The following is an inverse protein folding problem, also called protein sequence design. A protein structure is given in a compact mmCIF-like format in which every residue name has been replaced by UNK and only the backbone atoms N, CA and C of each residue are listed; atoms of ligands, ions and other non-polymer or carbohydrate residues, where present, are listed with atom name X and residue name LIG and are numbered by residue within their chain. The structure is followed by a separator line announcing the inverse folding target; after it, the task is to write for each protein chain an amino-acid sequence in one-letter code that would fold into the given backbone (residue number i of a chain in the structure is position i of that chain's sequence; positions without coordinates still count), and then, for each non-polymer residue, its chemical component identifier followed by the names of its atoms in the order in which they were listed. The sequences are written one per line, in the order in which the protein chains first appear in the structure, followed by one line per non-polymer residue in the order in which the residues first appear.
data_IF_264551325097
#
_entry.id   IF_264551325097
#
_cell.length_a   1.000
_cell.length_b   1.000
_cell.length_c   1.000
_cell.angle_alpha   90.00
_cell.angle_beta   90.00
_cell.angle_gamma   90.00
#
_symmetry.space_group_name_H-M   'P 1'
#
loop_
_entity.id
_entity.type
_entity.pdbx_description
1 polymer ?
#
# COMPACT_ATOMS: atom_id res chain seq x y z
N UNK A 1 -24.13 3.48 -55.38
CA UNK A 1 -24.84 1.96 -56.73
C UNK A 1 -23.58 2.26 -56.91
N UNK A 2 -23.43 0.94 -56.92
CA UNK A 2 -21.96 -0.02 -56.93
C UNK A 2 -22.53 -1.35 -57.52
N UNK A 3 -22.09 -1.41 -58.70
CA UNK A 3 -22.27 -3.04 -59.09
C UNK A 3 -21.32 -4.15 -59.48
N UNK A 4 -22.05 -4.93 -59.08
CA UNK A 4 -20.82 -6.52 -58.90
C UNK A 4 -20.73 -7.07 -60.66
N UNK A 5 -20.00 -7.37 -60.65
CA UNK A 5 -19.51 -8.21 -61.85
C UNK A 5 -19.54 -9.58 -61.82
N UNK A 6 -19.88 -10.75 -62.44
CA UNK A 6 -20.45 -12.35 -62.32
C UNK A 6 -19.10 -12.74 -63.78
N UNK A 7 -17.71 -13.26 -62.79
CA UNK A 7 -16.84 -14.48 -64.01
C UNK A 7 -17.50 -15.17 -63.78
N UNK A 8 -17.41 -16.15 -65.54
CA UNK A 8 -18.06 -16.97 -65.63
C UNK A 8 -17.16 -18.42 -65.64
N UNK A 9 -18.33 -19.32 -65.77
CA UNK A 9 -17.82 -20.70 -66.28
C UNK A 9 -17.32 -21.05 -67.80
N UNK A 10 -16.86 -22.16 -67.86
CA UNK A 10 -16.46 -23.08 -69.23
C UNK A 10 -15.62 -22.97 -70.37
N UNK A 11 -15.33 -23.86 -71.08
CA UNK A 11 -15.37 -25.19 -70.81
C UNK A 11 -13.98 -26.21 -71.25
N UNK A 12 -14.34 -27.41 -70.79
CA UNK A 12 -13.33 -28.45 -70.87
C UNK A 12 -12.91 -28.82 -72.53
N UNK A 13 -11.76 -29.09 -73.00
CA UNK A 13 -11.54 -29.78 -74.00
C UNK A 13 -10.32 -31.06 -73.71
N UNK A 14 -11.18 -32.05 -74.09
CA UNK A 14 -10.48 -33.46 -73.77
C UNK A 14 -9.87 -33.86 -75.27
N UNK A 15 -8.33 -34.34 -75.76
CA UNK A 15 -8.14 -35.53 -76.59
C UNK A 15 -6.68 -35.39 -76.15
N UNK A 16 -5.67 -36.43 -76.57
CA UNK A 16 -5.73 -38.40 -76.74
C UNK A 16 -4.61 -38.65 -76.75
N UNK A 17 -3.82 -39.30 -75.86
CA UNK A 17 -3.11 -40.41 -76.06
C UNK A 17 -2.99 -41.71 -75.09
N UNK A 18 -3.22 -42.39 -76.01
CA UNK A 18 -3.41 -44.04 -75.13
C UNK A 18 -2.18 -44.30 -75.02
N UNK A 19 -2.28 -45.36 -73.82
CA UNK A 19 -0.84 -46.16 -73.33
C UNK A 19 -0.58 -47.44 -74.34
N UNK A 20 0.85 -47.45 -74.28
CA UNK A 20 1.37 -48.38 -74.48
C UNK A 20 2.21 -49.15 -73.29
N UNK A 21 1.28 -50.68 -73.65
CA UNK A 21 1.43 -51.50 -72.57
C UNK A 21 3.50 -51.89 -72.87
N UNK A 22 3.74 -52.15 -72.10
CA UNK A 22 4.62 -53.32 -71.47
C UNK A 22 5.90 -52.74 -70.64
N UNK A 23 6.19 -54.01 -69.58
CA UNK A 23 7.30 -54.49 -68.58
C UNK A 23 7.00 -53.46 -67.62
N UNK A 24 6.78 -54.36 -65.79
CA UNK A 24 7.33 -54.54 -65.31
C UNK A 24 7.85 -53.93 -64.28
N UNK A 25 7.21 -54.62 -62.78
CA UNK A 25 7.47 -54.55 -60.99
C UNK A 25 8.11 -53.56 -60.60
N UNK A 26 7.67 -53.21 -59.51
CA UNK A 26 8.10 -52.73 -58.31
C UNK A 26 9.68 -52.11 -58.10
N UNK A 27 9.16 -50.92 -57.51
CA UNK A 27 9.79 -50.62 -55.83
C UNK A 27 10.59 -49.32 -55.84
N UNK A 28 9.74 -48.50 -55.11
CA UNK A 28 10.08 -47.33 -54.26
C UNK A 28 11.87 -47.32 -53.96
N UNK A 29 12.36 -46.30 -54.22
CA UNK A 29 13.35 -45.55 -53.78
C UNK A 29 13.29 -44.08 -53.50
N UNK A 30 13.44 -44.03 -52.02
CA UNK A 30 13.19 -42.95 -51.38
C UNK A 30 14.69 -41.70 -51.69
N UNK A 31 14.09 -40.43 -52.07
CA UNK A 31 15.17 -39.41 -52.15
C UNK A 31 15.01 -39.01 -50.41
N UNK A 32 16.38 -38.38 -50.02
CA UNK A 32 16.30 -38.28 -48.53
C UNK A 32 16.19 -36.74 -48.10
N UNK A 33 15.18 -36.22 -48.01
CA UNK A 33 14.68 -34.91 -47.34
C UNK A 33 15.95 -34.72 -46.40
N UNK A 34 16.59 -33.57 -46.98
CA UNK A 34 17.95 -32.60 -46.12
C UNK A 34 17.11 -32.79 -44.61
N UNK A 35 17.75 -32.68 -43.73
CA UNK A 35 17.63 -32.83 -42.20
C UNK A 35 16.75 -31.07 -41.49
N UNK A 36 15.47 -30.92 -41.93
CA UNK A 36 14.80 -30.12 -40.72
C UNK A 36 15.49 -30.90 -39.12
N UNK A 37 16.46 -29.86 -38.96
CA UNK A 37 17.07 -29.73 -37.43
C UNK A 37 15.71 -29.75 -36.32
N UNK A 38 16.48 -30.71 -35.73
CA UNK A 38 14.86 -30.85 -34.53
C UNK A 38 14.56 -29.88 -33.73
N UNK A 39 12.75 -30.05 -33.42
CA UNK A 39 13.22 -28.91 -32.11
C UNK A 39 14.15 -29.20 -30.75
N UNK A 40 14.06 -28.02 -30.20
CA UNK A 40 15.20 -27.97 -29.17
C UNK A 40 14.10 -29.02 -27.66
N UNK A 41 15.02 -29.92 -27.53
CA UNK A 41 14.64 -30.98 -25.97
C UNK A 41 13.66 -29.78 -25.08
N UNK A 42 12.40 -30.48 -25.36
CA UNK A 42 11.41 -29.45 -24.05
C UNK A 42 12.57 -29.77 -22.54
N UNK A 43 12.19 -28.45 -22.03
CA UNK A 43 13.19 -29.01 -20.54
C UNK A 43 12.00 -29.93 -19.85
N UNK A 44 12.59 -30.56 -19.18
CA UNK A 44 11.24 -31.44 -18.34
C UNK A 44 11.15 -30.94 -17.26
N UNK A 45 9.61 -30.34 -17.36
CA UNK A 45 8.73 -29.96 -16.29
C UNK A 45 8.70 -30.53 -14.45
N UNK A 46 7.57 -30.42 -14.10
CA UNK A 46 7.57 -30.93 -12.64
C UNK A 46 7.89 -32.69 -12.99
N UNK A 47 7.03 -33.21 -14.36
CA UNK A 47 6.87 -34.50 -14.70
C UNK A 47 8.47 -35.27 -15.56
N UNK A 48 9.49 -34.57 -15.15
CA UNK A 48 11.39 -34.75 -15.35
C UNK A 48 11.83 -34.96 -13.90
N UNK A 49 11.16 -34.76 -12.85
CA UNK A 49 11.77 -34.81 -11.45
C UNK A 49 11.62 -36.65 -10.78
N UNK A 50 12.64 -36.81 -10.36
CA UNK A 50 11.98 -38.37 -9.71
C UNK A 50 11.15 -38.33 -8.70
N UNK A 51 10.85 -39.43 -8.40
CA UNK A 51 9.53 -40.19 -7.94
C UNK A 51 9.25 -39.49 -6.01
N UNK A 52 10.23 -38.72 -5.79
CA UNK A 52 10.12 -38.68 -4.77
C UNK A 52 10.43 -36.40 -4.48
N UNK A 53 10.92 -36.18 -5.71
CA UNK A 53 10.71 -34.58 -5.81
C UNK A 53 9.68 -34.11 -6.25
N UNK A 54 8.68 -35.56 -7.40
CA UNK A 54 7.58 -35.26 -7.46
C UNK A 54 6.58 -34.53 -6.58
N UNK A 55 6.42 -36.24 -5.68
CA UNK A 55 5.64 -36.09 -4.25
C UNK A 55 5.99 -34.33 -3.86
N UNK A 56 7.48 -34.22 -3.38
CA UNK A 56 7.47 -32.68 -2.48
C UNK A 56 6.98 -31.86 -3.28
N UNK A 57 7.09 -32.00 -4.58
CA UNK A 57 6.80 -30.35 -5.83
C UNK A 57 5.23 -30.91 -5.52
N UNK A 58 4.59 -31.24 -5.31
CA UNK A 58 3.07 -31.34 -5.59
C UNK A 58 2.23 -30.88 -4.71
N UNK A 59 2.82 -31.49 -2.80
CA UNK A 59 2.54 -31.46 -1.59
C UNK A 59 2.90 -29.87 -1.55
N UNK A 60 3.95 -29.18 -2.20
CA UNK A 60 4.11 -27.80 -2.20
C UNK A 60 3.36 -26.79 -3.53
N UNK A 61 2.55 -27.46 -4.11
CA UNK A 61 1.77 -26.64 -5.42
C UNK A 61 0.82 -26.78 -4.09
N UNK A 62 -0.10 -27.97 -3.53
CA UNK A 62 -1.13 -27.75 -2.76
C UNK A 62 -1.01 -27.25 -1.59
N UNK A 63 -0.02 -26.89 -1.02
CA UNK A 63 -0.22 -25.88 0.02
C UNK A 63 -0.25 -24.60 -0.45
N UNK A 64 0.70 -24.13 -1.55
CA UNK A 64 0.88 -22.44 -1.90
C UNK A 64 -0.97 -22.58 -2.12
N UNK A 65 -1.56 -23.54 -2.82
CA UNK A 65 -2.47 -23.21 -3.91
C UNK A 65 -4.14 -23.08 -2.70
N UNK A 66 -3.82 -24.29 -1.74
CA UNK A 66 -4.93 -23.84 -0.54
C UNK A 66 -4.35 -22.63 0.18
N UNK A 67 -3.21 -21.87 0.91
CA UNK A 67 -3.15 -20.16 1.33
C UNK A 67 -3.46 -19.31 0.21
N UNK A 68 -3.36 -19.21 -1.20
CA UNK A 68 -3.90 -18.55 -1.98
C UNK A 68 -5.51 -18.21 -2.19
N UNK A 69 -6.22 -20.01 -2.16
CA UNK A 69 -7.58 -19.81 -2.09
C UNK A 69 -8.20 -19.04 -0.42
N UNK A 70 -7.37 -19.67 0.34
CA UNK A 70 -7.37 -18.95 1.98
C UNK A 70 -7.88 -17.50 1.74
N UNK A 71 -6.78 -17.16 1.66
CA UNK A 71 -6.50 -15.85 1.23
C UNK A 71 -7.50 -15.01 0.13
N UNK A 72 -7.76 -15.17 -0.46
CA UNK A 72 -8.93 -14.90 -1.71
C UNK A 72 -10.53 -14.94 -0.89
N UNK A 73 -10.92 -15.82 0.14
CA UNK A 73 -12.12 -16.20 0.32
C UNK A 73 -11.61 -15.11 2.06
N UNK A 74 -10.89 -14.78 1.77
CA UNK A 74 -10.56 -13.69 3.72
C UNK A 74 -10.76 -12.31 2.59
N UNK A 75 -9.65 -12.21 1.91
CA UNK A 75 -10.36 -10.73 1.31
C UNK A 75 -11.61 -10.73 0.57
N UNK A 76 -12.28 -11.69 0.18
CA UNK A 76 -13.54 -11.83 -0.23
C UNK A 76 -14.28 -11.38 0.78
N UNK A 77 -14.48 -12.06 1.71
CA UNK A 77 -15.24 -12.12 3.24
C UNK A 77 -15.35 -10.47 3.55
N UNK A 78 -13.66 -9.53 3.60
CA UNK A 78 -13.97 -8.80 4.12
C UNK A 78 -14.26 -7.43 3.01
N UNK A 79 -14.28 -7.91 1.87
CA UNK A 79 -15.06 -6.90 0.90
C UNK A 79 -16.34 -6.84 0.60
N UNK A 80 -17.10 -7.75 0.59
CA UNK A 80 -18.21 -8.53 0.41
C UNK A 80 -19.15 -7.79 1.36
N UNK A 81 -20.66 -7.58 1.18
CA UNK A 81 -21.26 -6.83 1.69
C UNK A 81 -21.50 -7.85 3.09
N UNK A 82 -22.13 -6.99 4.15
CA UNK A 82 -21.98 -7.75 5.45
C UNK A 82 -22.85 -9.16 5.55
N UNK A 83 -22.29 -10.27 5.90
CA UNK A 83 -23.14 -11.44 5.71
C UNK A 83 -22.50 -12.10 7.45
N UNK A 84 -23.18 -13.00 7.15
CA UNK A 84 -23.76 -14.30 8.86
C UNK A 84 -21.83 -14.41 9.13
N UNK A 85 -21.50 -14.99 7.72
CA UNK A 85 -20.22 -15.44 8.59
C UNK A 85 -18.55 -14.58 8.63
N UNK A 86 -18.89 -13.22 7.71
CA UNK A 86 -18.08 -12.21 8.25
C UNK A 86 -18.43 -11.46 9.41
N UNK A 87 -19.45 -11.49 9.64
CA UNK A 87 -19.71 -11.51 11.21
C UNK A 87 -19.35 -11.93 12.20
N UNK A 88 -19.03 -13.28 12.19
CA UNK A 88 -18.79 -14.39 13.27
C UNK A 88 -17.25 -14.47 13.49
N UNK A 89 -16.29 -13.86 11.82
CA UNK A 89 -15.09 -14.64 11.95
C UNK A 89 -14.41 -13.20 11.74
N UNK A 90 -15.42 -11.63 11.89
CA UNK A 90 -14.64 -10.42 11.90
C UNK A 90 -13.55 -10.05 11.91
N UNK A 91 -13.06 -10.49 13.59
CA UNK A 91 -11.45 -10.37 14.44
C UNK A 91 -10.40 -11.37 13.59
N UNK A 92 -10.94 -13.02 12.70
CA UNK A 92 -9.77 -13.15 11.93
C UNK A 92 -9.80 -12.53 10.86
N UNK A 93 -10.79 -12.44 10.12
CA UNK A 93 -10.67 -11.56 8.91
C UNK A 93 -9.43 -10.03 9.12
N UNK A 94 -10.33 -9.92 9.78
CA UNK A 94 -9.19 -8.43 10.27
C UNK A 94 -8.05 -8.48 10.54
N UNK A 95 -7.37 -9.57 11.36
CA UNK A 95 -6.36 -10.14 11.83
C UNK A 95 -4.97 -9.74 10.58
N UNK A 96 -5.41 -10.98 9.68
CA UNK A 96 -5.39 -11.55 8.53
C UNK A 96 -5.26 -10.23 7.31
N UNK A 97 -6.28 -9.51 7.00
CA UNK A 97 -6.56 -8.20 5.80
C UNK A 97 -5.31 -6.89 6.52
N UNK A 98 -5.74 -6.27 7.85
CA UNK A 98 -4.89 -5.11 8.17
C UNK A 98 -3.34 -5.41 8.13
N UNK A 99 -2.88 -6.04 8.09
CA UNK A 99 -1.49 -6.00 8.28
C UNK A 99 -1.00 -5.67 6.84
N UNK A 100 -1.24 -5.97 6.23
CA UNK A 100 -1.31 -5.47 4.77
C UNK A 100 -1.86 -4.53 4.30
N UNK A 101 -3.40 -4.51 4.40
CA UNK A 101 -3.88 -3.49 3.79
C UNK A 101 -4.75 -2.72 4.49
N UNK A 102 -4.26 -1.66 4.77
CA UNK A 102 -5.09 -0.81 5.88
C UNK A 102 -5.50 0.19 4.93
N UNK A 103 -7.07 -0.02 5.10
CA UNK A 103 -8.27 1.10 4.18
C UNK A 103 -8.07 2.34 5.48
N UNK A 104 -7.73 3.36 4.87
CA UNK A 104 -8.16 4.54 5.14
C UNK A 104 -8.65 5.27 4.12
N UNK A 105 -10.60 5.38 4.10
CA UNK A 105 -11.22 5.92 3.13
C UNK A 105 -11.76 6.92 3.79
N UNK A 106 -10.91 8.26 3.72
CA UNK A 106 -11.04 9.12 4.21
C UNK A 106 -11.65 10.33 3.39
N UNK A 107 -11.21 9.77 1.86
CA UNK A 107 -11.33 11.26 0.85
C UNK A 107 -13.23 11.45 0.36
N UNK A 108 -14.18 10.06 0.94
CA UNK A 108 -15.67 10.63 0.51
C UNK A 108 -16.57 10.04 1.99
N UNK A 109 -15.70 10.06 2.91
CA UNK A 109 -16.59 9.84 4.01
C UNK A 109 -17.73 11.17 3.94
N UNK A 110 -18.69 10.79 4.31
CA UNK A 110 -19.64 11.82 4.60
C UNK A 110 -19.15 13.48 4.82
N UNK A 111 -18.74 13.60 6.27
CA UNK A 111 -17.76 14.14 6.91
C UNK A 111 -16.36 14.09 6.97
N UNK A 112 -15.53 14.32 6.08
CA UNK A 112 -13.95 14.70 5.90
C UNK A 112 -13.61 15.11 7.31
N UNK A 113 -12.22 15.05 7.32
CA UNK A 113 -11.70 15.71 8.69
C UNK A 113 -11.98 17.26 8.80
N UNK A 114 -12.81 17.52 9.22
CA UNK A 114 -13.25 19.36 9.70
C UNK A 114 -12.49 19.66 10.75
N UNK A 115 -11.63 18.88 10.65
CA UNK A 115 -10.45 20.08 11.88
C UNK A 115 -9.06 20.86 11.50
N UNK A 116 -8.57 21.45 12.37
CA UNK A 116 -7.33 21.73 12.13
C UNK A 116 -6.85 21.33 13.27
N UNK A 117 -5.30 19.65 13.07
CA UNK A 117 -5.08 19.91 14.28
C UNK A 117 -3.27 20.39 14.65
N UNK A 118 -2.94 21.28 15.52
CA UNK A 118 -1.21 21.73 15.57
C UNK A 118 -0.57 20.77 16.37
N UNK A 119 0.64 20.07 15.69
CA UNK A 119 1.16 19.64 17.01
C UNK A 119 2.42 20.56 17.59
N UNK A 120 2.24 20.79 19.06
CA UNK A 120 3.07 21.69 19.47
C UNK A 120 4.00 21.33 20.76
N UNK A 121 5.08 21.66 20.77
CA UNK A 121 6.19 21.52 21.86
C UNK A 121 6.50 22.32 22.65
N UNK A 122 7.00 21.79 23.93
CA UNK A 122 7.78 22.69 25.12
C UNK A 122 8.61 22.33 25.50
N UNK A 123 9.89 22.72 26.34
CA UNK A 123 10.36 21.71 27.13
C UNK A 123 11.01 22.62 28.15
N UNK A 124 11.53 21.52 29.07
CA UNK A 124 12.04 22.22 30.54
C UNK A 124 14.12 22.05 29.80
N UNK A 125 14.11 23.29 30.23
CA UNK A 125 15.69 23.43 29.52
C UNK A 125 16.43 23.52 30.87
N UNK A 126 17.96 23.41 31.07
CA UNK A 126 18.49 23.96 32.18
C UNK A 126 19.57 24.76 31.11
N UNK A 127 19.77 25.78 31.85
CA UNK A 127 20.48 27.01 30.99
C UNK A 127 22.05 26.56 31.82
N UNK A 128 22.98 27.14 31.06
CA UNK A 128 24.46 27.39 31.03
C UNK A 128 24.82 27.79 32.63
N UNK A 129 24.38 28.64 32.60
CA UNK A 129 23.62 29.49 34.51
C UNK A 129 23.32 28.57 35.32
N UNK A 130 22.64 27.61 34.95
CA UNK A 130 22.25 26.39 35.71
C UNK A 130 20.37 26.86 36.43
N UNK A 131 19.92 27.85 35.90
CA UNK A 131 19.11 28.32 35.94
C UNK A 131 17.44 26.72 35.11
N UNK A 132 16.61 26.48 35.46
CA UNK A 132 15.53 25.47 34.73
C UNK A 132 14.37 26.65 34.42
N UNK A 133 14.69 26.76 33.06
CA UNK A 133 13.41 27.76 32.12
C UNK A 133 12.36 26.38 31.21
N UNK A 134 11.19 26.85 31.63
CA UNK A 134 10.05 25.91 30.65
C UNK A 134 10.07 27.33 29.48
N UNK A 135 10.47 26.60 28.27
CA UNK A 135 10.44 27.44 26.84
C UNK A 135 8.46 27.46 26.81
N UNK A 136 8.24 28.64 25.18
CA UNK A 136 6.88 28.61 25.31
C UNK A 136 6.29 27.61 24.72
N UNK A 137 5.31 27.18 24.14
CA UNK A 137 4.32 26.02 23.19
C UNK A 137 5.02 27.00 21.90
N UNK A 138 5.63 25.95 21.52
CA UNK A 138 6.30 25.78 19.52
C UNK A 138 5.35 25.07 18.48
N UNK A 139 4.62 25.65 17.82
CA UNK A 139 3.85 24.94 17.11
C UNK A 139 4.65 24.38 15.67
N UNK A 140 5.11 23.09 15.62
CA UNK A 140 5.50 22.33 15.01
C UNK A 140 5.35 21.81 13.70
N UNK A 141 3.69 22.35 13.67
CA UNK A 141 3.02 21.98 12.61
C UNK A 141 2.95 23.10 11.25
N UNK A 142 2.74 24.50 12.20
CA UNK A 142 3.00 25.95 11.43
C UNK A 142 4.36 26.47 10.86
N UNK A 143 5.45 25.43 11.20
CA UNK A 143 6.57 25.37 10.98
C UNK A 143 6.66 24.27 9.70
N UNK A 144 6.12 23.54 9.43
CA UNK A 144 5.96 22.69 8.20
C UNK A 144 5.15 23.32 7.77
N UNK A 145 4.63 24.22 7.41
CA UNK A 145 3.70 24.66 7.04
C UNK A 145 4.07 25.68 6.11
N UNK A 146 4.88 26.52 6.87
CA UNK A 146 5.57 27.66 5.98
C UNK A 146 6.55 27.05 4.77
N UNK A 147 6.82 26.13 5.51
CA UNK A 147 8.05 25.47 4.78
C UNK A 147 7.86 24.91 3.64
N UNK A 148 5.96 24.62 3.50
CA UNK A 148 5.78 24.15 2.36
C UNK A 148 5.15 25.40 1.23
N UNK A 149 4.27 26.20 2.36
CA UNK A 149 3.35 27.08 1.52
C UNK A 149 4.71 27.42 0.18
N UNK A 150 3.99 28.15 -0.70
CA UNK A 150 4.94 28.69 -1.99
C UNK A 150 6.20 27.59 -2.24
N UNK A 151 6.13 26.59 -1.82
CA UNK A 151 7.25 25.98 -2.32
C UNK A 151 6.75 24.92 -3.85
N UNK A 152 7.43 25.05 -5.00
CA UNK A 152 7.32 24.32 -5.94
C UNK A 152 7.37 22.79 -5.84
N UNK A 153 8.22 21.95 -5.20
CA UNK A 153 8.57 21.05 -5.09
C UNK A 153 8.38 20.36 -3.31
N UNK A 154 7.58 20.61 -2.42
CA UNK A 154 7.35 20.66 -1.46
C UNK A 154 8.16 18.87 -1.28
N UNK A 155 8.89 18.73 0.04
CA UNK A 155 9.50 17.64 0.61
C UNK A 155 8.46 16.63 0.49
N UNK A 156 8.46 15.52 0.97
CA UNK A 156 6.92 14.37 1.14
C UNK A 156 7.54 14.55 3.18
N UNK A 157 8.53 14.69 3.50
CA UNK A 157 8.73 14.27 4.83
C UNK A 157 8.25 15.83 5.54
N UNK A 158 8.43 16.26 5.17
CA UNK A 158 8.08 17.71 5.53
C UNK A 158 5.92 17.86 5.44
N UNK A 159 6.01 17.64 4.62
CA UNK A 159 4.23 17.25 4.72
C UNK A 159 3.72 16.52 5.44
N UNK A 160 4.45 15.29 5.67
CA UNK A 160 4.21 14.14 6.18
C UNK A 160 4.30 13.53 7.18
N UNK A 161 5.86 13.60 7.82
CA UNK A 161 6.76 13.39 9.19
C UNK A 161 5.66 13.28 10.76
N UNK A 162 5.73 14.60 10.66
CA UNK A 162 4.88 15.14 12.14
C UNK A 162 3.61 14.69 11.94
N UNK A 163 2.56 15.09 10.85
CA UNK A 163 1.35 14.44 10.44
C UNK A 163 1.29 12.80 10.86
N UNK A 164 1.84 11.93 10.12
CA UNK A 164 2.02 10.64 10.52
C UNK A 164 2.93 10.25 11.67
N UNK A 165 3.72 10.86 12.17
CA UNK A 165 4.21 10.55 13.66
C UNK A 165 2.62 11.04 14.82
N UNK A 166 1.71 11.48 14.58
CA UNK A 166 0.85 12.40 15.48
C UNK A 166 -0.29 11.15 15.01
N UNK A 167 -0.88 11.05 13.79
CA UNK A 167 -1.56 9.83 13.75
C UNK A 167 -1.40 8.36 14.51
N UNK A 168 -0.04 8.03 14.34
CA UNK A 168 0.75 6.73 14.35
C UNK A 168 0.39 6.93 15.95
N UNK A 169 1.13 7.73 17.13
CA UNK A 169 0.50 8.01 18.73
C UNK A 169 -0.71 7.84 18.98
N UNK A 170 -2.09 9.05 18.21
CA UNK A 170 -3.31 8.57 18.25
C UNK A 170 -3.73 7.54 18.12
N UNK A 171 -3.55 6.52 17.34
CA UNK A 171 -3.75 5.14 17.24
C UNK A 171 -3.52 4.51 17.71
N UNK A 172 -2.48 4.62 18.80
CA UNK A 172 -2.09 3.24 19.18
C UNK A 172 -2.02 4.26 20.94
N UNK A 173 -2.96 4.88 21.59
CA UNK A 173 -2.69 5.57 22.91
C UNK A 173 -4.58 5.53 22.78
N UNK A 174 -4.79 5.02 24.14
CA UNK A 174 -5.96 5.66 25.14
C UNK A 174 -6.22 7.09 25.76
N UNK A 175 -7.56 7.28 25.66
CA UNK A 175 -8.27 8.67 26.01
C UNK A 175 -7.01 9.63 27.01
N UNK A 176 -6.64 8.55 28.12
CA UNK A 176 -5.45 9.06 28.97
C UNK A 176 -3.85 9.21 28.69
N UNK A 177 -3.75 8.89 27.24
CA UNK A 177 -2.40 8.80 26.75
C UNK A 177 -1.72 7.70 27.19
N UNK A 178 -2.19 6.24 27.79
CA UNK A 178 -1.93 5.49 28.06
C UNK A 178 -1.11 4.37 26.73
N UNK A 179 -0.08 3.92 26.75
CA UNK A 179 0.12 3.51 24.83
C UNK A 179 -0.33 1.79 25.07
N UNK A 180 -1.06 1.42 23.85
CA UNK A 180 -1.22 0.23 23.75
C UNK A 180 0.00 -1.00 22.91
N UNK A 181 0.68 -1.50 23.75
CA UNK A 181 1.26 -2.20 23.88
C UNK A 181 3.00 -1.60 23.31
N UNK A 182 3.65 -2.82 22.81
CA UNK A 182 4.83 -2.24 21.64
C UNK A 182 4.42 -0.97 20.74
N UNK A 183 3.56 -1.38 19.76
CA UNK A 183 3.11 -0.29 18.88
C UNK A 183 3.06 1.66 19.83
N UNK A 184 2.22 1.39 20.46
CA UNK A 184 2.35 2.53 21.69
C UNK A 184 3.64 3.09 21.70
N UNK A 185 4.68 2.19 21.98
CA UNK A 185 5.68 2.76 22.88
C UNK A 185 6.77 3.36 21.85
N UNK A 186 6.81 2.60 21.11
CA UNK A 186 7.53 2.83 19.49
C UNK A 186 6.70 4.02 19.15
N UNK A 187 5.75 4.59 18.85
CA UNK A 187 5.02 5.42 18.30
C UNK A 187 5.30 6.47 19.55
N UNK A 188 5.64 6.42 20.90
CA UNK A 188 6.06 7.49 21.73
C UNK A 188 7.42 8.21 21.30
N UNK A 189 8.33 7.35 20.88
CA UNK A 189 9.52 7.19 21.12
C UNK A 189 10.07 8.02 19.57
N UNK A 190 8.95 7.64 18.63
CA UNK A 190 8.98 8.26 17.41
C UNK A 190 8.82 9.83 17.42
N UNK A 191 7.57 10.20 17.89
CA UNK A 191 7.00 11.32 18.25
C UNK A 191 8.50 12.32 18.80
N UNK A 192 8.70 11.60 20.24
CA UNK A 192 9.68 12.39 20.42
C UNK A 192 11.15 12.70 20.21
N UNK A 193 11.96 11.25 19.23
CA UNK A 193 12.40 11.94 18.11
C UNK A 193 12.53 13.09 17.34
N UNK A 194 11.49 13.18 16.82
CA UNK A 194 11.34 14.08 15.74
C UNK A 194 11.27 15.54 16.88
N UNK A 195 10.39 15.74 17.97
CA UNK A 195 10.60 17.11 18.77
C UNK A 195 12.26 17.32 19.00
N UNK A 196 12.78 16.44 19.57
CA UNK A 196 13.69 16.69 20.19
C UNK A 196 14.82 17.32 19.18
N UNK A 197 14.74 16.41 17.78
CA UNK A 197 15.50 16.90 16.47
C UNK A 197 15.04 18.23 15.99
N UNK A 198 14.14 18.71 16.67
CA UNK A 198 13.62 20.00 15.87
C UNK A 198 13.40 20.96 17.23
N UNK A 199 14.04 20.41 18.09
CA UNK A 199 14.28 21.71 19.05
C UNK A 199 15.64 21.90 19.39
N UNK A 200 16.53 21.01 19.33
CA UNK A 200 17.71 20.79 19.38
C UNK A 200 18.45 22.13 18.86
N UNK A 201 18.29 22.53 17.56
CA UNK A 201 19.14 23.54 16.56
C UNK A 201 18.52 25.09 17.29
N UNK A 202 17.88 24.87 17.87
CA UNK A 202 17.12 26.13 18.51
C UNK A 202 17.57 26.24 20.52
N UNK A 203 17.50 25.28 20.83
CA UNK A 203 18.17 25.03 22.01
C UNK A 203 19.65 25.42 22.32
N UNK A 204 20.56 25.65 21.53
CA UNK A 204 22.09 25.23 21.32
C UNK A 204 23.02 25.58 23.06
N UNK A 205 22.50 26.37 23.39
CA UNK A 205 22.98 27.34 24.70
C UNK A 205 22.30 26.38 26.24
N UNK A 206 21.70 25.21 26.01
CA UNK A 206 21.24 24.28 27.42
C UNK A 206 20.68 22.97 27.11
N UNK A 207 20.44 22.34 28.00
CA UNK A 207 20.33 21.08 28.32
C UNK A 207 18.74 20.75 28.25
N UNK A 208 18.25 20.25 27.67
CA UNK A 208 16.51 19.87 27.57
C UNK A 208 16.63 18.48 28.47
N UNK A 209 15.76 18.90 29.39
CA UNK A 209 15.61 18.07 31.00
C UNK A 209 14.41 17.48 30.38
N UNK A 210 13.43 17.48 29.66
CA UNK A 210 12.35 17.10 29.74
C UNK A 210 11.14 17.46 28.50
N UNK A 211 10.50 16.93 28.02
CA UNK A 211 9.69 17.56 26.53
C UNK A 211 8.26 17.47 26.94
N UNK A 212 7.19 18.30 26.67
CA UNK A 212 5.83 18.17 26.35
C UNK A 212 5.36 18.25 25.04
N UNK A 213 4.67 17.25 24.44
CA UNK A 213 3.58 17.87 23.51
C UNK A 213 2.31 17.94 23.48
N UNK A 214 1.82 18.88 22.78
CA UNK A 214 -0.13 18.32 22.98
C UNK A 214 -0.21 18.82 21.14
N UNK A 215 -1.53 18.21 21.04
CA UNK A 215 -2.43 18.97 19.76
C UNK A 215 -3.20 20.11 20.27
N UNK A 216 -2.92 21.11 19.63
CA UNK A 216 -4.34 22.26 19.32
C UNK A 216 -5.32 21.56 18.09
N UNK A 217 -6.32 21.23 18.85
CA UNK A 217 -7.54 21.16 17.81
C UNK A 217 -8.42 22.36 17.28
N UNK A 218 -8.46 22.14 16.46
CA UNK A 218 -9.92 23.88 16.09
C UNK A 218 -10.70 23.26 14.82
N UNK A 219 -11.40 23.24 14.99
CA UNK A 219 -13.18 22.81 13.77
C UNK A 219 -12.97 23.97 12.38
N UNK A 220 -12.51 22.95 11.40
CA UNK A 220 -13.41 24.23 10.53
C UNK A 220 -14.19 24.73 10.25
N UNK A 221 -14.24 26.11 9.88
CA UNK A 221 -15.72 26.98 10.33
C UNK A 221 -16.55 26.66 8.68
N UNK A 222 -17.77 26.18 9.37
CA UNK A 222 -18.73 26.58 8.42
C UNK A 222 -18.33 27.34 7.29
N UNK A 223 -18.73 26.99 6.12
CA UNK A 223 -18.54 27.69 5.17
C UNK A 223 -19.49 28.84 5.33
N UNK A 224 -19.92 30.05 4.53
CA UNK A 224 -20.47 31.29 4.75
C UNK A 224 -22.21 30.86 4.08
N UNK A 225 -21.86 29.47 3.09
CA UNK A 225 -23.35 29.24 2.51
C UNK A 225 -24.61 28.14 3.11
N UNK A 226 -23.49 27.70 4.40
CA UNK A 226 -24.13 26.69 5.18
C UNK A 226 -24.64 27.60 6.09
N UNK A 227 -25.57 26.46 6.85
CA UNK A 227 -26.60 26.75 7.95
C UNK A 227 -25.88 26.51 9.17
N UNK A 228 -25.01 25.42 9.27
CA UNK A 228 -24.40 24.71 9.82
C UNK A 228 -23.47 25.51 11.13
N UNK A 229 -23.54 25.54 12.50
CA UNK A 229 -22.97 26.15 13.83
C UNK A 229 -21.73 24.80 13.99
N UNK A 230 -20.70 25.05 13.89
CA UNK A 230 -19.47 24.10 14.18
C UNK A 230 -18.59 25.50 15.16
N UNK A 231 -18.48 24.41 16.50
CA UNK A 231 -17.59 25.10 17.26
C UNK A 231 -16.23 25.28 17.69
N UNK A 232 -15.97 26.72 17.01
CA UNK A 232 -14.55 26.79 16.65
C UNK A 232 -13.47 27.30 17.41
N UNK A 233 -14.33 26.57 19.02
CA UNK A 233 -12.80 26.57 20.41
C UNK A 233 -11.85 25.66 19.75
N UNK A 234 -10.50 26.26 20.36
CA UNK A 234 -9.02 25.46 20.24
C UNK A 234 -9.35 24.56 21.21
N UNK A 235 -9.25 23.36 21.16
CA UNK A 235 -9.21 22.30 21.92
C UNK A 235 -8.11 21.20 22.13
N UNK A 236 -7.18 21.29 23.43
CA UNK A 236 -5.83 21.01 23.92
C UNK A 236 -6.07 20.05 24.42
N UNK A 237 -5.57 18.70 23.89
CA UNK A 237 -4.82 17.19 24.45
C UNK A 237 -2.86 17.47 24.63
N UNK A 238 -2.80 17.92 25.93
CA UNK A 238 -1.74 17.66 26.57
C UNK A 238 -1.13 16.47 26.70
N UNK A 239 0.31 16.35 26.79
CA UNK A 239 0.59 14.58 26.94
C UNK A 239 1.17 14.51 28.21
N UNK A 240 1.79 13.41 28.76
CA UNK A 240 2.56 13.80 29.72
C UNK A 240 4.16 14.41 29.61
N UNK A 241 4.35 14.75 30.55
CA UNK A 241 5.80 14.85 30.36
C UNK A 241 6.97 13.61 30.41
N UNK A 242 7.71 14.31 28.89
CA UNK A 242 8.91 12.56 28.74
C UNK A 242 10.33 12.80 29.40
N UNK A 243 10.69 12.55 29.89
CA UNK A 243 12.26 12.87 30.57
C UNK A 243 12.99 12.57 29.61
N UNK A 244 14.33 12.82 29.34
CA UNK A 244 15.53 12.49 28.30
C UNK A 244 16.81 11.95 29.04
#
# INVERSE_FOLDING_TARGET
MVGRRPVGCQPLRSTLWMPDDRVGMDSNQHEPAEGAASPPPRTPGIAGLSAPFRVVTALALGVVAVAACTHLALVFLHVAPSNTLSKQHAKTIDAWVYPEFEQNWKLFAPNPLQQNIAVEVRADVRSEYGELVTTPWRDLSAEDGEAIRHSLLPSHTRQNELRRAWDFFTSSHDEDNRPNGERGQLSEEYLRRIALNRLAPALREGTILRIQLRSATTAVPAPKWSTETTDTQTYYRELPWWTL
#
